data_IF_284705881606
#
_entry.id   IF_284705881606
#
_cell.length_a   1.000
_cell.length_b   1.000
_cell.length_c   1.000
_cell.angle_alpha   90.00
_cell.angle_beta   90.00
_cell.angle_gamma   90.00
#
_symmetry.space_group_name_H-M   'P 1'
#
loop_
_entity.id
_entity.type
_entity.pdbx_description
1 polymer ?
#
# COMPACT_ATOMS: atom_id res chain seq x y z
N UNK A 1 -3.53 28.59 2.95
CA UNK A 1 -3.59 26.63 3.44
C UNK A 1 -5.09 26.31 3.48
N UNK A 2 -5.13 24.99 2.58
CA UNK A 2 -7.30 24.93 2.77
C UNK A 2 -6.94 23.56 3.71
N UNK A 3 -7.96 23.93 4.97
CA UNK A 3 -7.50 23.42 6.11
C UNK A 3 -8.89 21.80 5.96
N UNK A 4 -8.03 20.43 5.44
CA UNK A 4 -8.82 19.42 4.99
C UNK A 4 -9.08 18.70 6.53
N UNK A 5 -10.16 18.67 7.16
CA UNK A 5 -10.52 18.00 7.95
C UNK A 5 -11.21 16.27 7.42
N UNK A 6 -10.12 15.51 7.36
CA UNK A 6 -10.13 14.30 7.33
C UNK A 6 -11.08 13.16 8.45
N UNK A 7 -11.85 12.40 8.13
CA UNK A 7 -13.13 11.50 9.18
C UNK A 7 -12.14 10.23 9.16
N UNK A 8 -12.03 10.17 10.06
CA UNK A 8 -11.87 8.66 10.18
C UNK A 8 -13.26 8.15 11.07
N UNK A 9 -14.20 7.71 10.16
CA UNK A 9 -15.05 6.95 10.30
C UNK A 9 -14.67 5.45 10.92
N UNK A 10 -14.24 4.76 11.82
CA UNK A 10 -13.61 3.33 11.86
C UNK A 10 -14.55 2.42 12.54
N UNK A 11 -16.15 3.03 13.01
CA UNK A 11 -16.82 2.81 13.57
C UNK A 11 -18.07 1.82 12.88
N UNK A 12 -17.32 1.14 11.55
CA UNK A 12 -18.11 0.07 10.52
C UNK A 12 -16.90 -0.67 9.83
N UNK A 13 -16.43 -1.03 10.80
CA UNK A 13 -15.32 -2.31 10.30
C UNK A 13 -16.57 -3.74 10.44
N UNK A 14 -16.47 -3.80 9.29
CA UNK A 14 -18.02 -5.50 9.15
C UNK A 14 -16.58 -6.45 8.11
N UNK A 15 -15.98 -5.77 7.04
CA UNK A 15 -14.89 -6.98 6.52
C UNK A 15 -13.64 -6.10 5.74
N UNK A 16 -12.31 -6.70 6.17
CA UNK A 16 -11.09 -6.20 5.44
C UNK A 16 -11.02 -5.95 4.17
N UNK A 17 -11.23 -5.25 3.57
CA UNK A 17 -10.97 -5.07 1.64
C UNK A 17 -9.58 -6.23 1.23
N UNK A 18 -9.93 -6.69 0.29
CA UNK A 18 -8.25 -7.78 0.00
C UNK A 18 -8.40 -7.47 -1.18
N UNK A 19 -7.37 -6.62 -1.99
CA UNK A 19 -7.04 -6.33 -3.01
C UNK A 19 -7.26 -7.54 -3.76
N UNK A 20 -7.62 -7.34 -5.21
CA UNK A 20 -8.25 -8.89 -5.92
C UNK A 20 -6.28 -8.82 -6.77
N UNK A 21 -6.00 -9.31 -6.82
CA UNK A 21 -4.61 -10.10 -7.34
C UNK A 21 -4.76 -10.05 -8.41
N UNK A 22 -5.68 -10.30 -9.34
CA UNK A 22 -6.04 -11.13 -10.49
C UNK A 22 -5.58 -9.40 -11.41
N UNK A 23 -5.81 -8.93 -11.09
CA UNK A 23 -6.32 -7.30 -11.55
C UNK A 23 -4.72 -6.88 -12.51
N UNK A 24 -4.13 -7.06 -11.75
CA UNK A 24 -1.98 -7.63 -11.75
C UNK A 24 -1.47 -8.68 -13.09
N UNK A 25 -2.37 -9.75 -13.08
CA UNK A 25 -1.71 -10.88 -13.84
C UNK A 25 -1.48 -10.03 -15.21
N UNK A 26 -1.91 -9.18 -16.01
CA UNK A 26 -1.63 -8.48 -17.13
C UNK A 26 0.06 -8.42 -17.25
N UNK A 27 0.48 -7.94 -16.26
CA UNK A 27 1.84 -7.26 -16.25
C UNK A 27 3.21 -8.17 -16.74
N UNK A 28 3.12 -9.91 -16.63
CA UNK A 28 3.71 -10.64 -17.16
C UNK A 28 5.67 -10.56 -16.59
N UNK A 29 5.77 -9.83 -15.80
CA UNK A 29 7.02 -9.35 -15.28
C UNK A 29 6.84 -9.76 -13.70
N UNK A 30 6.29 -9.65 -12.90
CA UNK A 30 5.77 -9.94 -11.42
C UNK A 30 4.86 -10.39 -11.59
N UNK A 31 4.88 -11.94 -10.55
CA UNK A 31 3.85 -12.52 -9.80
C UNK A 31 3.51 -12.33 -8.30
N UNK A 32 2.47 -11.43 -8.27
CA UNK A 32 1.77 -10.99 -6.67
C UNK A 32 1.13 -12.01 -5.83
N UNK A 33 1.20 -12.19 -4.71
CA UNK A 33 1.01 -12.69 -3.73
C UNK A 33 0.67 -12.33 -2.56
N UNK A 34 -0.27 -12.98 -1.55
CA UNK A 34 -0.49 -11.95 -0.31
C UNK A 34 0.87 -12.26 0.65
N UNK A 35 0.50 -11.12 1.01
CA UNK A 35 1.86 -11.08 2.23
C UNK A 35 1.66 -12.24 3.49
N UNK A 36 0.55 -12.83 3.46
CA UNK A 36 -0.28 -13.89 4.47
C UNK A 36 0.22 -15.02 4.59
N UNK A 37 0.30 -15.56 3.21
CA UNK A 37 0.90 -16.60 2.38
C UNK A 37 2.71 -16.93 3.13
N UNK A 38 3.04 -15.66 3.85
CA UNK A 38 4.47 -16.02 4.00
C UNK A 38 4.98 -15.45 5.80
N UNK A 39 5.70 -15.81 5.71
CA UNK A 39 5.61 -15.56 6.96
C UNK A 39 6.60 -13.92 7.53
N UNK A 40 5.80 -13.41 8.59
CA UNK A 40 5.82 -12.42 9.16
C UNK A 40 7.55 -11.43 9.48
N UNK A 41 7.18 -10.28 9.11
CA UNK A 41 8.08 -9.04 9.86
C UNK A 41 9.70 -9.91 9.25
N UNK A 42 10.37 -10.17 10.46
CA UNK A 42 12.08 -10.12 10.00
C UNK A 42 12.54 -11.27 9.35
N UNK A 43 11.63 -12.48 9.96
CA UNK A 43 11.55 -14.02 9.46
C UNK A 43 11.16 -14.38 7.83
N UNK A 44 10.55 -13.14 7.42
CA UNK A 44 10.81 -13.36 5.66
C UNK A 44 12.27 -13.49 5.05
N UNK A 45 12.80 -12.38 5.40
CA UNK A 45 13.78 -12.20 4.89
C UNK A 45 15.33 -13.00 5.12
N UNK A 46 14.32 -14.21 6.64
CA UNK A 46 15.61 -15.31 6.57
C UNK A 46 14.89 -16.01 5.70
N UNK A 47 14.10 -16.15 5.81
CA UNK A 47 13.07 -17.76 4.65
C UNK A 47 13.29 -17.07 3.77
N UNK A 48 13.29 -16.08 3.14
CA UNK A 48 13.92 -15.95 1.86
C UNK A 48 15.19 -16.58 1.27
N UNK A 49 16.07 -16.19 2.13
CA UNK A 49 17.26 -16.66 1.95
C UNK A 49 17.65 -18.60 1.89
N UNK A 50 17.15 -18.92 3.44
CA UNK A 50 17.21 -20.58 3.60
C UNK A 50 16.47 -21.14 2.76
N UNK A 51 15.66 -20.87 1.85
CA UNK A 51 14.86 -21.48 1.12
C UNK A 51 14.70 -20.78 -0.56
N UNK A 52 15.79 -20.06 -0.82
CA UNK A 52 16.23 -19.69 -2.12
C UNK A 52 15.24 -19.14 -3.22
N UNK A 53 14.00 -18.58 -2.57
CA UNK A 53 12.77 -18.22 -2.64
C UNK A 53 13.33 -16.58 -3.74
N UNK A 54 12.72 -16.35 -5.03
CA UNK A 54 12.75 -15.37 -5.18
C UNK A 54 11.66 -13.81 -5.14
N UNK A 55 11.68 -13.72 -3.85
CA UNK A 55 11.18 -12.71 -3.59
C UNK A 55 11.88 -11.17 -3.86
N UNK A 56 11.27 -10.75 -4.73
CA UNK A 56 11.74 -9.20 -5.45
C UNK A 56 11.18 -8.04 -3.99
N UNK A 57 9.84 -8.00 -3.72
CA UNK A 57 9.82 -6.86 -2.98
C UNK A 57 8.51 -7.19 -1.75
N UNK A 58 8.24 -6.58 -1.23
CA UNK A 58 7.05 -6.36 -0.64
C UNK A 58 6.69 -5.54 -0.10
N UNK A 59 5.28 -4.83 -0.97
CA UNK A 59 4.06 -4.13 -1.26
C UNK A 59 3.09 -3.85 0.36
N UNK A 60 3.06 -2.93 0.54
CA UNK A 60 2.35 -2.23 1.61
C UNK A 60 1.45 -1.03 1.61
N UNK A 61 -0.15 -0.90 1.97
CA UNK A 61 -0.94 0.23 1.72
C UNK A 61 -1.41 0.35 2.87
N UNK A 62 -1.52 1.41 3.61
CA UNK A 62 -2.14 2.05 4.59
C UNK A 62 -4.41 1.88 4.36
N UNK A 63 -4.91 1.92 4.88
CA UNK A 63 -6.20 2.36 4.64
C UNK A 63 -6.21 3.82 3.77
N UNK A 64 -7.03 4.41 2.96
CA UNK A 64 -7.14 5.31 2.46
C UNK A 64 -7.95 6.57 3.87
N UNK A 65 -7.50 7.84 4.00
CA UNK A 65 -7.94 8.56 4.78
C UNK A 65 -8.77 9.41 3.67
N UNK A 66 -10.16 9.66 3.69
CA UNK A 66 -11.15 10.40 3.01
C UNK A 66 -11.57 11.66 3.60
N UNK A 67 -11.12 13.26 2.88
CA UNK A 67 -12.36 14.19 3.44
C UNK A 67 -13.54 13.96 3.81
N UNK A 68 -14.23 14.41 4.68
CA UNK A 68 -15.85 14.39 5.38
C UNK A 68 -16.43 14.12 3.28
N UNK A 69 -15.99 14.95 2.42
CA UNK A 69 -16.93 14.87 1.14
C UNK A 69 -16.68 14.06 -0.04
N UNK A 70 -15.35 13.40 0.30
CA UNK A 70 -14.92 11.87 -0.22
C UNK A 70 -14.46 12.49 -2.09
N UNK A 71 -13.60 13.82 -1.84
CA UNK A 71 -13.63 14.55 -2.90
C UNK A 71 -11.45 14.34 -2.72
N UNK A 72 -11.02 14.06 -1.79
CA UNK A 72 -9.89 14.33 -1.05
C UNK A 72 -9.45 13.04 -0.77
N UNK A 73 -8.05 12.18 -0.96
CA UNK A 73 -7.88 10.88 0.16
C UNK A 73 -6.40 11.13 0.36
N UNK A 74 -5.88 10.56 1.46
CA UNK A 74 -4.57 9.92 1.59
C UNK A 74 -4.10 8.53 1.99
N UNK A 75 -3.37 7.83 1.50
CA UNK A 75 -2.97 6.68 1.97
C UNK A 75 -1.29 7.12 1.84
N UNK A 76 -0.52 6.39 3.11
CA UNK A 76 0.70 5.89 2.68
C UNK A 76 0.84 4.29 2.21
N UNK A 77 2.25 4.27 1.40
CA UNK A 77 2.49 2.81 0.77
C UNK A 77 4.40 3.17 1.02
N UNK A 78 4.20 1.25 1.40
CA UNK A 78 5.61 1.01 1.65
C UNK A 78 6.30 0.05 0.45
N UNK A 79 7.48 -0.12 0.12
CA UNK A 79 7.99 -1.34 -0.40
C UNK A 79 9.29 -1.58 -0.09
N UNK A 80 9.78 -2.44 0.21
CA UNK A 80 10.74 -3.27 0.85
C UNK A 80 11.10 -4.54 -0.05
N UNK A 81 12.95 -4.37 0.15
CA UNK A 81 13.06 -5.15 -1.12
C UNK A 81 14.50 -6.05 0.16
N UNK A 82 14.57 -5.52 1.31
CA UNK A 82 15.09 -6.22 2.33
C UNK A 82 14.79 -5.90 3.54
N UNK A 83 15.41 -6.59 4.78
CA UNK A 83 15.33 -6.28 6.26
C UNK A 83 15.32 -4.28 6.17
N UNK A 84 16.64 -4.03 5.48
CA UNK A 84 17.13 -2.45 5.76
C UNK A 84 17.26 -1.48 4.48
N UNK A 85 15.96 -2.24 3.53
CA UNK A 85 16.38 -1.78 2.31
C UNK A 85 14.70 -1.48 1.63
N UNK A 86 14.63 -0.12 1.62
CA UNK A 86 12.99 -0.10 0.97
C UNK A 86 13.02 1.56 1.70
N UNK A 87 11.69 2.37 1.04
CA UNK A 87 11.41 3.62 1.12
C UNK A 87 9.71 3.60 1.11
N UNK A 88 9.40 4.48 2.13
CA UNK A 88 7.59 4.89 2.14
C UNK A 88 7.09 5.76 1.48
N UNK A 89 6.13 6.23 1.05
CA UNK A 89 5.52 7.65 0.45
C UNK A 89 4.00 7.58 1.07
N UNK A 90 3.27 8.93 0.81
CA UNK A 90 2.36 9.34 1.40
C UNK A 90 1.89 9.78 -0.32
N UNK A 91 0.70 8.91 -0.21
CA UNK A 91 0.09 9.20 -1.91
C UNK A 91 -1.15 10.10 -1.37
N UNK A 92 -1.36 11.32 -2.16
CA UNK A 92 -3.19 12.33 -2.35
C UNK A 92 -3.46 11.42 -3.58
N UNK A 93 -4.71 11.68 -3.41
CA UNK A 93 -5.54 11.07 -4.56
C UNK A 93 -7.12 12.53 -4.31
N UNK A 94 -7.44 12.49 -5.67
CA UNK A 94 -8.40 13.57 -5.81
C UNK A 94 -9.63 13.22 -6.48
N UNK A 95 -10.98 13.04 -6.57
CA UNK A 95 -11.82 12.63 -7.45
C UNK A 95 -11.26 13.67 -8.71
N UNK A 96 -11.44 13.42 -9.37
CA UNK A 96 -12.09 13.90 -11.26
C UNK A 96 -13.11 13.18 -12.16
N UNK A 97 -14.06 13.71 -12.39
CA UNK A 97 -15.10 13.28 -13.11
C UNK A 97 -15.52 11.51 -12.63
N UNK A 98 -15.27 11.19 -11.26
CA UNK A 98 -15.91 10.33 -10.92
C UNK A 98 -15.13 9.10 -10.31
N UNK A 99 -13.81 9.67 -11.11
CA UNK A 99 -12.44 8.88 -10.95
C UNK A 99 -11.72 9.06 -9.86
N UNK A 100 -10.73 8.23 -9.38
CA UNK A 100 -9.78 8.73 -8.07
C UNK A 100 -8.47 9.12 -9.17
N UNK A 101 -7.51 10.12 -9.00
CA UNK A 101 -6.44 10.54 -9.57
C UNK A 101 -5.26 10.55 -8.45
N UNK A 102 -3.84 10.51 -8.82
CA UNK A 102 -2.87 10.60 -8.37
C UNK A 102 -3.14 12.22 -7.92
N UNK A 103 -2.93 13.06 -7.00
CA UNK A 103 -2.64 14.48 -6.95
C UNK A 103 -0.97 14.67 -6.64
N UNK A 104 -0.86 13.97 -6.00
CA UNK A 104 0.72 14.06 -4.99
C UNK A 104 1.28 12.72 -4.85
N UNK A 105 2.65 12.68 -4.70
CA UNK A 105 3.37 11.61 -3.77
C UNK A 105 4.51 12.59 -3.09
N UNK A 106 4.59 12.03 -2.02
CA UNK A 106 5.44 12.86 -0.83
C UNK A 106 6.61 11.61 -0.93
N UNK A 107 7.76 11.69 0.00
CA UNK A 107 8.78 10.39 0.38
C UNK A 107 8.33 10.53 1.50
N UNK A 108 8.51 9.51 2.44
CA UNK A 108 8.66 9.69 3.82
C UNK A 108 9.47 9.07 4.81
N UNK A 109 9.84 8.35 4.15
CA UNK A 109 10.86 7.26 4.70
C UNK A 109 12.17 6.25 3.63
N UNK A 110 13.53 6.44 3.88
CA UNK A 110 14.08 5.87 3.20
C UNK A 110 14.58 4.96 4.10
N UNK A 111 15.19 3.46 4.05
CA UNK A 111 16.12 2.88 5.16
C UNK A 111 17.05 1.90 4.19
#
# INVERSE_FOLDING_TARGET
YRKLDFNTDTNSIKTGYKINLTEFNNTNKYLFKYSSEFPKNSELWRWKFENNYDLKAIISFSRILFDKNKEFGVLMSGIAYGKLNGNGVLIFIKKESDKWIIDKIIETWIS
#
